data_IF_006826688433
#
_entry.id   IF_006826688433
#
_cell.length_a   1.000
_cell.length_b   1.000
_cell.length_c   1.000
_cell.angle_alpha   90.00
_cell.angle_beta   90.00
_cell.angle_gamma   90.00
#
_symmetry.space_group_name_H-M   'P 1'
#
loop_
_entity.id
_entity.type
_entity.pdbx_description
1 polymer ?
#
# COMPACT_ATOMS: atom_id res chain seq x y z
N UNK A 1 -41.28 16.54 -68.60
CA UNK A 1 -42.11 15.37 -67.92
C UNK A 1 -41.58 13.92 -68.14
N UNK A 2 -41.39 13.79 -66.87
CA UNK A 2 -41.77 12.87 -65.76
C UNK A 2 -42.38 11.19 -66.11
N UNK A 3 -41.45 10.23 -65.69
CA UNK A 3 -41.04 10.26 -63.91
C UNK A 3 -40.85 8.58 -64.00
N UNK A 4 -40.43 8.16 -62.98
CA UNK A 4 -40.75 6.92 -62.34
C UNK A 4 -39.71 5.38 -62.73
N UNK A 5 -38.88 4.97 -62.30
CA UNK A 5 -39.01 4.02 -61.26
C UNK A 5 -37.50 2.92 -61.64
N UNK A 6 -37.54 2.10 -60.72
CA UNK A 6 -37.68 1.99 -59.24
C UNK A 6 -36.74 0.84 -58.83
N UNK A 7 -36.02 0.99 -57.86
CA UNK A 7 -35.13 -0.10 -57.46
C UNK A 7 -33.83 -0.54 -57.57
N UNK A 8 -32.76 -1.03 -56.97
CA UNK A 8 -32.29 -1.93 -55.69
C UNK A 8 -31.48 -1.71 -54.85
N UNK A 9 -31.82 -2.29 -53.74
CA UNK A 9 -31.14 -1.58 -52.40
C UNK A 9 -29.63 -2.20 -52.21
N UNK A 10 -29.36 -1.50 -51.01
CA UNK A 10 -28.53 -2.79 -50.21
C UNK A 10 -27.64 -2.05 -49.08
N UNK A 11 -28.76 -2.58 -47.90
CA UNK A 11 -28.35 -2.04 -46.35
C UNK A 11 -27.45 -3.14 -45.83
N UNK A 12 -25.91 -2.74 -46.00
CA UNK A 12 -24.98 -3.89 -45.38
C UNK A 12 -23.82 -3.17 -44.85
N UNK A 13 -23.88 -1.92 -44.62
CA UNK A 13 -22.90 -0.90 -44.00
C UNK A 13 -22.89 0.09 -42.48
N UNK A 14 -24.30 -0.76 -41.39
CA UNK A 14 -24.56 -0.08 -40.63
C UNK A 14 -24.46 -1.03 -39.41
N UNK A 15 -23.78 -2.08 -39.62
CA UNK A 15 -23.86 -2.99 -38.08
C UNK A 15 -23.01 -3.59 -37.52
N UNK A 16 -21.77 -2.75 -38.76
CA UNK A 16 -20.36 -3.03 -38.22
C UNK A 16 -19.86 -2.33 -37.33
N UNK A 17 -19.68 -0.72 -37.39
CA UNK A 17 -19.45 0.28 -36.69
C UNK A 17 -19.56 0.68 -35.30
N UNK A 18 -21.02 0.04 -35.05
CA UNK A 18 -21.73 0.08 -33.64
C UNK A 18 -20.95 -0.72 -32.68
N UNK A 19 -20.47 -1.82 -32.97
CA UNK A 19 -19.65 -3.25 -32.10
C UNK A 19 -18.59 -2.69 -32.03
N UNK A 20 -17.43 -2.27 -33.29
CA UNK A 20 -16.41 -1.81 -32.95
C UNK A 20 -16.26 -0.54 -31.74
N UNK A 21 -17.15 0.41 -31.46
CA UNK A 21 -17.02 1.16 -30.97
C UNK A 21 -17.25 0.94 -29.29
N UNK A 22 -18.50 -0.16 -29.20
CA UNK A 22 -18.40 -1.11 -27.78
C UNK A 22 -17.41 -1.68 -27.61
N UNK A 23 -16.70 -2.80 -28.26
CA UNK A 23 -14.90 -3.26 -27.68
C UNK A 23 -14.02 -2.20 -27.31
N UNK A 24 -14.11 -1.25 -28.15
CA UNK A 24 -13.09 -0.52 -27.19
C UNK A 24 -13.28 0.42 -26.52
N UNK A 25 -14.49 0.74 -25.73
CA UNK A 25 -14.70 1.16 -24.79
C UNK A 25 -15.15 0.54 -23.50
N UNK A 26 -15.27 -0.82 -24.09
CA UNK A 26 -14.80 -2.18 -22.84
C UNK A 26 -13.57 -2.40 -22.59
N UNK A 27 -13.00 -2.18 -23.83
CA UNK A 27 -10.95 -2.52 -23.60
C UNK A 27 -10.47 -0.97 -22.78
N UNK A 28 -10.82 -0.08 -22.55
CA UNK A 28 -10.09 1.06 -21.92
C UNK A 28 -10.97 1.26 -20.79
N UNK A 29 -12.33 0.58 -19.91
CA UNK A 29 -12.42 0.50 -18.72
C UNK A 29 -12.19 -0.65 -18.61
N UNK A 30 -12.26 -1.50 -18.96
CA UNK A 30 -11.07 -3.36 -18.97
C UNK A 30 -9.21 -2.98 -17.93
N UNK A 31 -8.22 -1.68 -19.00
CA UNK A 31 -7.28 -1.86 -18.68
C UNK A 31 -6.84 -0.79 -17.36
N UNK A 32 -8.27 -0.45 -17.01
CA UNK A 32 -8.40 1.32 -16.28
C UNK A 32 -8.39 0.49 -14.94
N UNK A 33 -9.34 -0.42 -14.82
CA UNK A 33 -9.18 -1.26 -13.41
C UNK A 33 -8.28 -1.87 -12.71
N UNK A 34 -6.92 -2.58 -13.81
CA UNK A 34 -5.68 -2.98 -13.60
C UNK A 34 -4.52 -2.53 -12.56
N UNK A 35 -4.69 -0.90 -12.35
CA UNK A 35 -3.97 -0.07 -11.79
C UNK A 35 -4.09 -0.05 -9.88
N UNK A 36 -5.37 -0.89 -9.33
CA UNK A 36 -5.89 -0.67 -8.18
C UNK A 36 -5.36 -1.07 -6.98
N UNK A 37 -4.43 -2.06 -7.37
CA UNK A 37 -4.15 -3.27 -5.65
C UNK A 37 -2.26 -3.13 -5.97
N UNK A 38 -2.16 -2.34 -6.29
CA UNK A 38 -0.27 -2.07 -5.80
C UNK A 38 -0.04 -1.72 -3.67
N UNK A 39 -0.01 -2.88 -3.18
CA UNK A 39 0.75 -3.00 -1.99
C UNK A 39 1.72 -2.03 -2.14
N UNK A 40 2.08 -1.20 -1.02
CA UNK A 40 3.38 -0.68 -0.97
C UNK A 40 4.23 -1.67 -0.87
N UNK A 41 5.26 -1.58 -1.60
CA UNK A 41 6.92 -2.82 -1.93
C UNK A 41 7.42 -2.30 -0.27
N UNK A 42 7.38 -1.19 -0.24
CA UNK A 42 8.31 -1.25 0.93
C UNK A 42 7.59 -0.98 2.28
N UNK A 43 8.55 -1.78 2.89
CA UNK A 43 8.43 -2.38 4.47
C UNK A 43 9.51 -2.08 5.06
N UNK A 44 8.95 -1.36 6.31
CA UNK A 44 9.43 -1.77 7.58
C UNK A 44 10.55 -3.08 8.52
N UNK A 45 11.47 -3.57 8.56
CA UNK A 45 11.70 -4.65 9.39
C UNK A 45 12.27 -4.43 10.64
N UNK A 46 11.27 -4.58 11.26
CA UNK A 46 11.01 -4.03 13.11
C UNK A 46 12.18 -5.19 13.87
N UNK A 47 12.61 -5.47 14.60
CA UNK A 47 13.76 -6.59 15.65
C UNK A 47 12.90 -6.39 16.52
N UNK A 48 12.62 -7.78 17.46
CA UNK A 48 12.49 -7.91 19.03
C UNK A 48 12.74 -7.01 19.65
N UNK A 49 14.25 -6.39 20.08
CA UNK A 49 14.71 -6.05 20.64
C UNK A 49 15.78 -4.76 19.98
N UNK A 50 16.71 -4.01 20.64
CA UNK A 50 17.09 -2.61 20.33
C UNK A 50 18.22 -3.10 19.26
N UNK A 51 18.63 -4.21 18.69
CA UNK A 51 19.63 -4.51 18.19
C UNK A 51 18.76 -4.92 16.90
N UNK A 52 17.82 -4.53 16.55
CA UNK A 52 16.82 -4.78 15.42
C UNK A 52 16.41 -5.95 14.90
N UNK A 53 16.61 -6.50 13.89
CA UNK A 53 16.19 -7.79 12.73
C UNK A 53 17.86 -7.98 11.90
N UNK A 54 18.29 -9.14 12.55
CA UNK A 54 19.19 -9.87 11.44
C UNK A 54 19.07 -10.77 11.77
N UNK A 55 20.18 -12.04 10.44
CA UNK A 55 20.18 -13.32 10.16
C UNK A 55 19.70 -14.33 11.16
N UNK A 56 18.74 -15.25 10.87
CA UNK A 56 18.62 -16.12 12.12
C UNK A 56 17.58 -15.65 12.69
N UNK A 57 16.92 -14.70 13.09
CA UNK A 57 15.73 -13.92 13.73
C UNK A 57 14.61 -13.71 13.24
N UNK A 58 14.50 -13.73 11.90
CA UNK A 58 13.77 -13.18 11.18
C UNK A 58 12.27 -14.06 11.16
N UNK A 59 12.09 -14.82 12.04
CA UNK A 59 10.47 -15.37 12.38
C UNK A 59 10.37 -14.54 13.82
N UNK A 60 11.01 -13.76 14.18
CA UNK A 60 10.37 -12.80 15.28
C UNK A 60 10.52 -11.21 15.81
N UNK A 61 11.07 -11.03 13.84
CA UNK A 61 10.85 -10.06 13.40
C UNK A 61 9.57 -9.47 13.22
N UNK A 62 9.30 -8.19 12.66
CA UNK A 62 7.88 -7.77 12.31
C UNK A 62 8.12 -6.78 10.66
N UNK A 63 7.40 -7.09 9.88
CA UNK A 63 7.32 -6.11 8.42
C UNK A 63 6.07 -5.46 8.98
N UNK A 64 6.52 -3.90 8.82
CA UNK A 64 5.28 -2.86 8.26
C UNK A 64 5.56 -1.94 7.23
N UNK A 65 3.82 -1.95 6.86
CA UNK A 65 4.15 -0.87 5.24
C UNK A 65 4.63 0.63 5.36
N UNK A 66 5.88 0.75 5.12
CA UNK A 66 5.73 1.83 4.68
C UNK A 66 4.87 3.05 4.01
N UNK A 67 4.14 3.97 5.03
CA UNK A 67 3.48 5.26 3.96
C UNK A 67 4.35 6.04 3.25
N UNK A 68 4.01 5.49 2.14
CA UNK A 68 4.46 6.47 1.03
C UNK A 68 4.21 7.70 0.56
N UNK A 69 3.34 8.66 1.83
CA UNK A 69 2.79 10.01 1.66
C UNK A 69 3.32 10.72 3.12
N UNK A 70 3.25 9.94 4.26
CA UNK A 70 3.80 10.27 5.10
C UNK A 70 4.89 10.02 6.24
N UNK A 71 5.42 8.59 5.66
CA UNK A 71 6.73 7.65 6.30
C UNK A 71 7.82 8.75 6.69
N UNK A 72 8.03 9.70 6.13
CA UNK A 72 9.30 10.68 6.47
C UNK A 72 9.02 11.83 7.04
N UNK A 73 7.50 12.30 7.84
CA UNK A 73 6.80 13.08 8.64
C UNK A 73 6.97 12.53 9.91
N UNK A 74 6.45 13.83 10.75
CA UNK A 74 6.24 13.41 12.01
C UNK A 74 5.11 12.21 12.28
N UNK A 75 5.32 11.48 13.53
CA UNK A 75 4.47 10.30 14.02
C UNK A 75 3.99 10.54 15.20
N UNK A 76 3.00 10.73 15.82
CA UNK A 76 2.66 10.36 17.31
C UNK A 76 2.56 9.53 17.67
N UNK A 77 3.12 8.69 18.41
CA UNK A 77 3.13 6.86 19.19
C UNK A 77 1.96 7.16 20.35
N UNK A 78 0.67 6.00 20.06
CA UNK A 78 -0.06 5.79 20.62
C UNK A 78 0.65 4.89 22.07
N UNK A 79 0.73 5.27 22.74
CA UNK A 79 1.38 3.92 23.77
C UNK A 79 0.40 3.11 24.32
N UNK A 80 -1.12 3.41 24.37
CA UNK A 80 -1.88 2.88 24.67
C UNK A 80 -2.13 1.16 24.13
N UNK A 81 -2.09 1.73 23.02
CA UNK A 81 -2.55 1.29 21.39
C UNK A 81 -1.49 0.50 20.87
N UNK A 82 -0.23 1.23 21.21
CA UNK A 82 1.16 0.37 20.75
C UNK A 82 0.93 0.97 18.78
N UNK A 83 0.41 1.93 19.02
CA UNK A 83 0.72 2.70 17.06
C UNK A 83 0.85 3.78 16.79
N UNK A 84 1.49 3.57 15.91
CA UNK A 84 1.81 4.99 15.01
C UNK A 84 1.37 5.61 14.15
N UNK A 85 0.58 7.07 14.28
CA UNK A 85 -0.62 7.72 13.81
C UNK A 85 0.66 9.10 13.02
N UNK A 86 0.68 9.20 11.78
CA UNK A 86 1.05 10.87 11.18
C UNK A 86 0.30 11.81 12.11
N UNK A 87 1.45 12.50 12.69
CA UNK A 87 0.95 14.15 13.47
C UNK A 87 -0.22 14.64 12.81
N UNK A 88 -0.35 14.54 11.81
CA UNK A 88 -1.44 15.59 10.88
C UNK A 88 -2.37 15.33 10.94
N UNK A 89 -3.09 13.63 11.35
CA UNK A 89 -4.05 13.28 12.04
C UNK A 89 -4.42 13.54 13.67
N UNK A 90 -2.95 14.02 14.49
CA UNK A 90 -3.32 13.49 15.61
C UNK A 90 -2.70 15.06 16.25
N UNK A 91 -2.80 16.76 16.30
CA UNK A 91 -2.24 17.17 16.05
C UNK A 91 -2.14 17.83 17.78
N UNK A 92 -3.10 17.26 18.48
CA UNK A 92 -2.36 17.50 20.02
C UNK A 92 -1.75 16.27 20.57
N UNK A 93 -0.92 15.37 19.94
CA UNK A 93 0.07 14.54 20.07
C UNK A 93 1.41 15.41 21.38
N UNK A 94 1.08 15.08 22.87
CA UNK A 94 2.52 15.29 23.02
C UNK A 94 3.88 14.84 22.78
N UNK A 95 4.55 16.28 22.84
CA UNK A 95 5.89 16.26 22.03
C UNK A 95 6.34 15.33 22.79
N UNK A 96 6.79 14.48 24.19
CA UNK A 96 7.18 12.93 24.25
C UNK A 96 7.35 12.00 23.91
N UNK A 97 5.96 11.74 22.80
CA UNK A 97 5.30 10.81 22.10
C UNK A 97 5.44 11.53 20.53
N UNK A 98 6.25 12.37 20.25
CA UNK A 98 6.05 12.46 18.88
C UNK A 98 7.72 12.61 18.14
N UNK A 99 7.71 11.68 17.82
CA UNK A 99 9.02 11.18 16.82
C UNK A 99 8.91 11.78 15.13
N UNK A 100 10.52 11.57 14.81
CA UNK A 100 10.66 12.18 13.30
C UNK A 100 10.02 12.10 12.39
N UNK A 101 9.90 10.42 12.61
CA UNK A 101 9.50 9.76 11.10
C UNK A 101 8.43 8.71 11.72
N UNK A 102 7.72 7.74 10.36
CA UNK A 102 7.25 6.54 10.87
C UNK A 102 8.33 5.48 11.41
N UNK A 103 9.58 5.49 11.25
CA UNK A 103 10.57 4.40 11.47
C UNK A 103 11.02 4.62 13.08
N UNK A 104 11.21 5.67 13.62
CA UNK A 104 11.97 5.94 14.77
C UNK A 104 10.54 5.75 15.83
N UNK A 105 8.81 6.09 15.30
CA UNK A 105 7.74 5.85 15.95
C UNK A 105 7.56 3.56 16.07
N UNK A 106 8.07 3.88 15.01
CA UNK A 106 7.99 1.98 14.98
C UNK A 106 8.88 1.61 16.02
N UNK A 107 10.62 2.13 15.71
CA UNK A 107 11.62 1.35 16.09
C UNK A 107 10.69 1.69 17.51
N UNK A 108 10.37 2.06 18.30
CA UNK A 108 9.99 2.99 20.00
C UNK A 108 9.36 1.39 20.31
N UNK A 109 8.15 0.94 19.40
CA UNK A 109 7.39 0.16 19.86
C UNK A 109 8.10 -1.42 19.94
N UNK A 110 8.73 -1.55 18.64
CA UNK A 110 9.35 -2.99 18.37
C UNK A 110 10.40 -3.26 19.17
N UNK A 111 11.38 -2.35 19.06
CA UNK A 111 12.87 -2.33 19.16
C UNK A 111 13.48 -1.82 20.73
N UNK A 112 12.12 -1.00 21.29
CA UNK A 112 12.08 -0.24 22.52
C UNK A 112 12.98 1.12 22.27
N UNK A 113 13.81 1.27 21.74
CA UNK A 113 14.09 2.53 21.36
C UNK A 113 14.08 3.28 19.61
N UNK A 114 13.68 4.16 19.77
CA UNK A 114 13.48 5.07 18.32
C UNK A 114 14.94 5.35 17.00
N UNK A 115 15.87 4.73 17.84
CA UNK A 115 17.42 4.81 17.23
C UNK A 115 18.45 3.64 17.75
N UNK A 116 18.85 2.98 16.50
CA UNK A 116 17.97 3.19 15.00
C UNK A 116 16.64 3.07 14.86
N UNK A 117 16.37 3.79 13.50
CA UNK A 117 15.07 3.55 13.37
C UNK A 117 14.44 2.20 12.43
N UNK A 118 14.06 1.46 12.16
CA UNK A 118 13.59 0.50 11.63
C UNK A 118 14.36 0.06 10.16
N UNK A 119 15.04 -0.51 9.86
CA UNK A 119 15.42 -0.20 8.41
C UNK A 119 14.15 -0.76 7.22
N UNK A 120 14.28 -0.25 6.13
CA UNK A 120 13.79 -0.56 5.21
C UNK A 120 13.95 -1.73 4.02
N UNK A 121 12.78 -2.57 3.56
CA UNK A 121 13.17 -4.05 2.88
C UNK A 121 11.87 -4.23 2.31
N UNK A 122 11.77 -4.92 1.04
CA UNK A 122 10.56 -5.39 0.46
C UNK A 122 9.51 -6.43 0.56
N UNK A 123 8.43 -6.08 0.59
CA UNK A 123 7.44 -7.21 0.73
C UNK A 123 8.19 -8.51 0.57
N UNK A 124 8.29 -8.80 -0.76
CA UNK A 124 9.11 -10.14 -1.43
C UNK A 124 10.21 -10.33 -0.26
N UNK A 125 10.91 -9.84 0.74
CA UNK A 125 12.11 -9.74 1.54
C UNK A 125 10.79 -10.70 2.61
N UNK A 126 10.11 -9.71 3.16
CA UNK A 126 9.08 -10.56 4.11
C UNK A 126 8.57 -11.70 3.93
N UNK A 127 8.22 -12.29 3.02
CA UNK A 127 7.51 -13.41 2.15
C UNK A 127 9.09 -14.44 2.44
N UNK A 128 9.92 -14.05 1.56
CA UNK A 128 10.52 -15.17 1.70
C UNK A 128 11.25 -15.38 2.92
N UNK A 129 11.51 -14.99 3.82
CA UNK A 129 12.38 -14.94 5.47
C UNK A 129 10.68 -15.46 6.35
N UNK A 130 9.50 -15.25 5.58
CA UNK A 130 8.65 -16.10 7.04
C UNK A 130 8.09 -14.77 7.87
N UNK A 131 8.66 -13.53 7.52
CA UNK A 131 8.52 -12.78 8.78
C UNK A 131 7.28 -12.26 8.93
N UNK A 132 6.78 -12.16 10.12
CA UNK A 132 5.36 -11.44 10.23
C UNK A 132 5.06 -10.35 9.96
N UNK A 133 4.09 -10.04 8.65
CA UNK A 133 3.22 -8.77 8.46
C UNK A 133 2.06 -8.04 9.46
N UNK A 134 2.23 -6.99 9.80
CA UNK A 134 1.57 -5.72 10.55
C UNK A 134 0.82 -4.77 9.78
N UNK A 135 -0.87 -4.47 10.49
CA UNK A 135 -1.07 -3.40 9.89
C UNK A 135 -0.12 -2.16 9.70
N UNK A 136 -0.23 -1.07 8.74
CA UNK A 136 0.23 -0.19 8.22
C UNK A 136 0.61 0.98 9.27
N UNK A 137 -0.15 0.74 10.91
CA UNK A 137 -0.35 1.01 11.69
C UNK A 137 0.61 0.77 12.86
N UNK A 138 1.68 -0.28 12.08
CA UNK A 138 2.26 -1.02 13.27
C UNK A 138 1.63 -1.77 14.64
N UNK A 139 0.52 -1.72 14.62
CA UNK A 139 -0.06 -2.22 16.15
C UNK A 139 0.33 -4.19 15.99
N UNK A 140 1.47 -3.98 17.00
CA UNK A 140 1.91 -5.36 16.97
C UNK A 140 0.95 -6.48 17.06
N UNK A 141 -0.21 -6.67 17.93
CA UNK A 141 -1.41 -7.94 17.85
C UNK A 141 -1.76 -8.01 16.53
N UNK A 142 -1.83 -7.30 15.66
CA UNK A 142 -2.02 -7.47 13.84
C UNK A 142 -1.12 -7.94 13.05
N UNK A 143 0.13 -7.95 13.55
CA UNK A 143 0.69 -9.44 13.11
C UNK A 143 0.59 -10.45 12.75
N UNK A 144 0.38 -10.69 11.38
CA UNK A 144 0.23 -12.42 10.70
C UNK A 144 1.24 -12.48 10.49
N UNK A 145 1.64 -14.12 10.76
CA UNK A 145 2.75 -15.11 9.90
C UNK A 145 1.97 -15.12 8.49
N UNK A 146 3.28 -15.33 7.82
CA UNK A 146 3.63 -15.33 5.99
C UNK A 146 3.78 -16.91 5.69
#
# INVERSE_FOLDING_TARGET
MDTFKLHTQSPCIRSTFTRIRFYIGCFVILTGMIRATYGSDRYFLCGPDEDGCYDGIYQYCACIPYDDLTGDQPYCLDFNLLTCTPLSRVPDCPASLTFKNQGECLGTIFQSEPLPPCPLTTHSFCLEHHVSICDSNGQPDSCRKT
#
